data_IF_283585306454
#
_entry.id   IF_283585306454
#
_cell.length_a   1.000
_cell.length_b   1.000
_cell.length_c   1.000
_cell.angle_alpha   90.00
_cell.angle_beta   90.00
_cell.angle_gamma   90.00
#
_symmetry.space_group_name_H-M   'P 1'
#
loop_
_entity.id
_entity.type
_entity.pdbx_description
1 polymer ?
#
# COMPACT_ATOMS: atom_id res chain seq x y z
N UNK A 1 38.40 -40.83 32.62
CA UNK A 1 38.16 -40.00 33.99
C UNK A 1 37.08 -38.48 33.57
N UNK A 2 36.07 -39.04 34.83
CA UNK A 2 34.60 -38.06 34.53
C UNK A 2 34.92 -36.55 35.16
N UNK A 3 34.74 -36.01 34.46
CA UNK A 3 34.76 -34.48 34.70
C UNK A 3 33.61 -33.82 35.41
N UNK A 4 33.27 -33.58 36.33
CA UNK A 4 31.75 -32.75 36.62
C UNK A 4 31.24 -31.76 35.61
N UNK A 5 30.08 -31.47 35.79
CA UNK A 5 29.21 -30.63 34.48
C UNK A 5 28.63 -29.62 36.22
N UNK A 6 29.02 -28.43 36.10
CA UNK A 6 28.47 -27.33 37.20
C UNK A 6 27.57 -26.89 36.77
N UNK A 7 26.66 -26.65 36.91
CA UNK A 7 25.30 -26.12 36.26
C UNK A 7 25.05 -24.59 37.45
N UNK A 8 25.48 -23.56 37.13
CA UNK A 8 25.15 -22.58 37.74
C UNK A 8 24.17 -21.48 36.94
N UNK A 9 22.64 -21.77 37.71
CA UNK A 9 21.49 -21.25 36.89
C UNK A 9 21.48 -19.49 36.98
N UNK A 10 22.35 -18.51 36.65
CA UNK A 10 22.67 -17.38 37.15
C UNK A 10 21.20 -16.67 36.48
N UNK A 11 20.41 -15.88 37.36
CA UNK A 11 19.16 -15.41 36.53
C UNK A 11 19.64 -14.29 35.61
N UNK A 12 19.51 -14.16 34.43
CA UNK A 12 19.63 -13.52 33.19
C UNK A 12 18.92 -11.83 33.12
N UNK A 13 19.85 -11.29 33.87
CA UNK A 13 19.96 -10.05 34.18
C UNK A 13 19.68 -8.72 32.53
N UNK A 14 18.43 -8.79 31.94
CA UNK A 14 18.95 -7.86 30.77
C UNK A 14 18.84 -6.78 31.23
N UNK A 15 20.49 -6.53 30.05
CA UNK A 15 21.07 -4.87 30.41
C UNK A 15 21.24 -4.31 28.58
N UNK A 16 19.78 -5.09 28.50
CA UNK A 16 19.74 -4.15 26.87
C UNK A 16 19.39 -2.79 26.76
N UNK A 17 18.81 -2.13 27.48
CA UNK A 17 18.22 -0.81 27.88
C UNK A 17 16.79 -0.41 26.91
N UNK A 18 16.64 -1.99 26.76
CA UNK A 18 15.04 -1.88 25.74
C UNK A 18 14.21 -0.62 26.35
N UNK A 19 13.30 0.18 25.61
CA UNK A 19 12.41 1.00 25.98
C UNK A 19 11.66 0.12 26.27
N UNK A 20 10.71 -0.02 27.28
CA UNK A 20 10.04 -0.62 28.08
C UNK A 20 8.66 -0.10 27.74
N UNK A 21 7.48 -0.59 27.20
CA UNK A 21 6.32 -0.02 26.85
C UNK A 21 5.73 0.48 27.95
N UNK A 22 5.99 1.96 27.79
CA UNK A 22 4.62 2.52 29.04
C UNK A 22 3.12 2.08 28.66
N UNK A 23 2.63 1.17 29.23
CA UNK A 23 1.27 1.12 29.62
C UNK A 23 0.37 2.28 30.42
N UNK A 24 0.04 2.89 29.42
CA UNK A 24 -0.75 4.01 29.75
C UNK A 24 -1.49 3.69 31.17
N UNK A 25 -1.30 4.29 32.08
CA UNK A 25 -2.41 4.01 33.56
C UNK A 25 -3.41 4.40 32.99
N UNK A 26 -4.34 3.16 33.45
CA UNK A 26 -5.73 3.78 33.35
C UNK A 26 -6.14 4.10 34.45
N UNK A 27 -6.89 5.74 33.69
CA UNK A 27 -7.21 6.51 34.90
C UNK A 27 -8.38 6.06 35.90
N UNK A 28 -8.09 6.09 36.81
CA UNK A 28 -9.34 5.37 38.14
C UNK A 28 -11.01 6.36 37.46
N UNK A 29 -11.26 4.77 37.12
CA UNK A 29 -12.75 5.28 36.85
C UNK A 29 -13.38 5.72 37.82
N UNK A 30 -13.04 6.81 38.19
CA UNK A 30 -14.24 7.38 39.07
C UNK A 30 -14.96 8.23 37.82
N UNK A 31 -16.52 7.85 38.03
CA UNK A 31 -17.05 7.71 37.10
C UNK A 31 -17.11 10.21 37.08
N UNK A 32 -16.50 10.06 35.71
CA UNK A 32 -16.62 11.36 35.07
C UNK A 32 -17.83 10.97 34.33
N UNK A 33 -18.54 11.84 34.93
CA UNK A 33 -19.82 12.22 34.20
C UNK A 33 -19.72 12.91 32.69
N UNK A 34 -19.70 12.18 32.01
CA UNK A 34 -19.65 13.16 30.61
C UNK A 34 -20.17 14.28 30.99
N UNK A 35 -20.06 15.51 31.18
CA UNK A 35 -20.50 16.65 30.98
C UNK A 35 -21.85 16.73 30.11
N UNK A 36 -22.76 16.89 31.25
CA UNK A 36 -24.17 17.31 30.66
C UNK A 36 -23.70 18.66 29.95
N UNK A 37 -22.88 18.92 28.71
CA UNK A 37 -23.65 20.33 28.08
C UNK A 37 -25.13 21.10 28.25
N UNK A 38 -25.44 21.77 29.40
CA UNK A 38 -26.51 22.10 30.17
C UNK A 38 -27.78 22.33 28.69
N UNK A 39 -27.66 21.73 27.77
CA UNK A 39 -28.85 22.14 26.92
C UNK A 39 -29.04 20.72 25.91
N UNK A 40 -28.29 19.65 26.21
CA UNK A 40 -27.95 18.60 25.28
C UNK A 40 -28.20 16.96 25.72
N UNK A 41 -29.10 16.17 24.97
CA UNK A 41 -28.94 14.53 25.66
C UNK A 41 -27.85 13.65 24.78
N UNK A 42 -26.80 13.60 24.94
CA UNK A 42 -25.95 12.27 24.36
C UNK A 42 -26.61 11.38 23.53
N UNK A 43 -26.60 11.04 22.68
CA UNK A 43 -27.36 9.50 22.12
C UNK A 43 -25.81 8.58 21.11
N UNK A 44 -25.94 7.27 21.90
CA UNK A 44 -25.29 6.31 21.00
C UNK A 44 -25.95 5.66 20.04
N UNK A 45 -25.74 6.14 18.49
CA UNK A 45 -26.65 5.56 17.21
C UNK A 45 -25.84 4.80 16.51
N UNK A 46 -27.24 3.45 16.30
CA UNK A 46 -26.77 3.04 14.70
C UNK A 46 -27.88 3.75 14.06
N UNK A 47 -26.54 4.08 12.99
CA UNK A 47 -27.08 5.06 11.54
C UNK A 47 -26.70 4.40 10.57
N UNK A 48 -28.40 4.03 9.73
CA UNK A 48 -28.13 3.70 8.46
C UNK A 48 -28.29 5.04 7.77
N UNK A 49 -27.54 4.62 6.04
CA UNK A 49 -27.56 5.38 5.31
C UNK A 49 -27.69 4.60 3.92
N UNK A 50 -28.96 5.35 3.32
CA UNK A 50 -29.86 4.72 2.32
C UNK A 50 -30.01 2.80 2.56
N UNK A 51 -30.40 2.83 3.47
CA UNK A 51 -30.38 1.28 3.77
C UNK A 51 -29.03 0.21 4.23
N UNK A 52 -27.93 1.07 4.09
CA UNK A 52 -26.67 0.51 4.44
C UNK A 52 -26.16 1.29 5.82
N UNK A 53 -25.92 0.28 6.99
CA UNK A 53 -25.83 0.19 8.19
C UNK A 53 -24.59 0.27 8.60
N UNK A 54 -24.35 1.38 9.31
CA UNK A 54 -22.76 1.98 9.78
C UNK A 54 -23.16 0.40 10.81
N UNK A 55 -21.38 0.07 10.65
CA UNK A 55 -20.63 -1.11 11.30
C UNK A 55 -20.72 -0.15 13.07
N UNK A 56 -20.40 0.73 13.33
CA UNK A 56 -20.22 1.48 14.34
C UNK A 56 -21.37 2.46 14.92
N UNK A 57 -21.75 2.61 16.63
CA UNK A 57 -22.04 3.33 17.19
C UNK A 57 -21.58 4.77 17.24
N UNK A 58 -22.32 5.66 16.32
CA UNK A 58 -21.86 7.02 16.33
C UNK A 58 -22.68 8.00 17.46
N UNK A 59 -21.85 8.72 18.24
CA UNK A 59 -22.17 9.66 19.20
C UNK A 59 -23.14 11.23 18.36
N UNK A 60 -24.45 11.17 18.87
CA UNK A 60 -25.38 12.21 18.60
C UNK A 60 -25.55 12.82 19.49
N UNK A 61 -25.57 14.25 19.14
CA UNK A 61 -26.69 15.03 20.43
C UNK A 61 -27.95 15.56 20.05
N UNK A 62 -28.61 15.04 21.15
CA UNK A 62 -30.36 16.12 21.14
C UNK A 62 -30.50 16.81 21.82
N UNK A 63 -30.47 18.39 20.89
CA UNK A 63 -30.84 19.17 21.92
C UNK A 63 -32.90 18.94 22.24
N UNK A 64 -33.13 20.66 23.41
CA UNK A 64 -34.09 20.48 24.07
C UNK A 64 -35.40 20.33 22.84
N UNK A 65 -35.50 20.99 21.88
CA UNK A 65 -36.11 21.18 20.34
C UNK A 65 -36.16 19.96 19.59
N UNK A 66 -35.32 18.95 19.97
CA UNK A 66 -35.62 17.34 19.35
C UNK A 66 -34.59 17.33 18.48
N UNK A 67 -33.74 18.23 18.08
CA UNK A 67 -32.93 18.33 16.67
C UNK A 67 -31.58 17.55 16.93
N UNK A 68 -31.23 16.94 16.11
CA UNK A 68 -29.74 15.69 15.95
C UNK A 68 -28.50 16.79 15.20
N UNK A 69 -27.89 16.55 16.30
CA UNK A 69 -26.48 16.85 15.84
C UNK A 69 -25.36 15.77 16.19
N UNK A 70 -24.68 15.70 14.59
CA UNK A 70 -23.16 14.77 14.23
C UNK A 70 -22.51 15.36 14.18
N UNK A 71 -21.00 14.88 14.46
CA UNK A 71 -19.76 15.76 14.49
C UNK A 71 -19.67 15.62 12.67
N UNK A 72 -18.71 16.83 12.13
CA UNK A 72 -18.69 16.60 10.94
C UNK A 72 -17.45 15.13 10.56
N UNK A 73 -16.80 14.53 11.37
CA UNK A 73 -15.92 13.52 11.10
C UNK A 73 -17.03 12.66 11.29
N UNK A 74 -17.43 12.39 11.62
CA UNK A 74 -18.54 10.96 11.71
C UNK A 74 -19.27 10.95 10.73
N UNK A 75 -19.97 12.02 10.08
CA UNK A 75 -20.89 12.22 8.69
C UNK A 75 -19.87 12.15 7.58
N UNK A 76 -18.33 12.16 7.45
CA UNK A 76 -18.03 11.98 6.32
C UNK A 76 -17.10 10.67 6.27
N UNK A 77 -17.39 9.44 7.68
CA UNK A 77 -17.40 8.05 8.10
C UNK A 77 -18.56 7.70 7.12
N UNK A 78 -19.57 8.32 7.59
CA UNK A 78 -20.83 7.90 6.89
C UNK A 78 -20.98 7.95 5.15
N UNK A 79 -19.70 8.72 4.65
CA UNK A 79 -20.02 9.02 3.38
C UNK A 79 -20.50 10.17 2.92
N UNK A 80 -20.78 11.22 4.04
CA UNK A 80 -21.34 12.53 3.58
C UNK A 80 -20.38 13.36 2.94
N UNK A 81 -20.63 13.73 1.65
CA UNK A 81 -20.02 15.37 1.63
C UNK A 81 -19.89 16.70 2.30
N UNK A 82 -18.87 16.72 2.71
CA UNK A 82 -18.95 18.23 3.63
C UNK A 82 -18.16 19.06 3.20
N UNK A 83 -18.38 20.39 3.50
CA UNK A 83 -17.92 21.19 3.09
C UNK A 83 -16.15 21.53 3.52
N UNK A 84 -15.29 22.13 3.05
CA UNK A 84 -13.61 21.63 3.63
C UNK A 84 -13.81 22.61 4.50
N UNK A 85 -14.16 23.53 4.80
CA UNK A 85 -14.39 24.76 5.42
C UNK A 85 -15.29 23.96 6.94
N UNK A 86 -15.72 23.13 7.19
CA UNK A 86 -16.19 22.62 8.21
C UNK A 86 -15.34 21.65 9.24
N UNK A 87 -14.57 21.73 10.37
CA UNK A 87 -13.87 21.20 10.97
C UNK A 87 -14.53 19.84 11.38
N UNK A 88 -13.40 18.77 11.43
CA UNK A 88 -13.76 17.62 11.64
C UNK A 88 -14.87 17.34 13.85
N UNK A 89 -14.60 18.50 14.18
CA UNK A 89 -15.03 18.36 15.53
C UNK A 89 -16.17 19.35 15.24
N UNK A 90 -16.45 19.76 14.44
CA UNK A 90 -17.81 20.41 14.91
C UNK A 90 -18.96 19.83 14.45
N UNK A 91 -19.74 19.80 15.20
CA UNK A 91 -21.41 19.60 14.95
C UNK A 91 -22.16 20.30 14.45
N UNK A 92 -22.54 19.50 13.90
CA UNK A 92 -23.34 19.95 12.66
C UNK A 92 -25.30 19.18 12.58
N UNK A 93 -25.77 20.11 12.79
CA UNK A 93 -26.78 19.78 12.58
C UNK A 93 -27.73 19.28 11.67
N UNK A 94 -28.53 17.96 11.75
CA UNK A 94 -28.80 16.93 10.72
C UNK A 94 -29.92 17.84 9.92
N UNK A 95 -30.96 18.16 11.22
CA UNK A 95 -31.92 19.76 9.77
C UNK A 95 -31.31 20.80 9.12
N UNK A 96 -29.80 20.78 9.21
CA UNK A 96 -29.68 22.21 8.35
C UNK A 96 -29.16 21.50 7.25
N UNK A 97 -28.91 20.11 6.59
CA UNK A 97 -28.62 19.16 5.64
C UNK A 97 -29.48 18.80 4.83
N UNK A 98 -29.78 20.72 3.98
CA UNK A 98 -30.80 20.29 2.95
C UNK A 98 -30.67 18.93 1.77
N UNK A 99 -31.82 18.31 1.58
CA UNK A 99 -32.22 17.43 1.06
C UNK A 99 -31.85 16.23 1.42
N UNK A 100 -31.93 16.19 2.87
CA UNK A 100 -31.18 14.72 3.68
C UNK A 100 -33.01 14.49 4.08
N UNK A 101 -33.56 13.02 4.22
CA UNK A 101 -34.59 13.05 4.84
C UNK A 101 -33.88 12.17 5.78
N UNK A 102 -34.41 12.52 7.51
CA UNK A 102 -34.28 11.11 8.43
C UNK A 102 -35.24 11.05 9.52
N UNK A 103 -34.91 9.55 9.88
CA UNK A 103 -35.96 9.75 10.54
C UNK A 103 -35.18 8.45 11.48
N UNK A 104 -35.88 9.04 12.89
CA UNK A 104 -34.92 8.76 14.34
C UNK A 104 -35.79 7.51 14.96
N UNK A 105 -35.70 6.45 14.89
CA UNK A 105 -36.34 5.12 15.81
C UNK A 105 -35.73 5.25 17.41
N UNK A 106 -36.13 5.63 18.34
CA UNK A 106 -35.89 5.63 19.65
C UNK A 106 -35.79 4.13 19.82
N UNK A 107 -37.09 3.45 20.11
CA UNK A 107 -37.18 2.15 20.36
C UNK A 107 -35.54 1.41 19.87
N UNK A 108 -35.04 1.42 18.69
CA UNK A 108 -34.01 0.71 18.26
C UNK A 108 -32.82 1.23 18.46
N UNK A 109 -32.64 2.67 18.84
CA UNK A 109 -31.58 3.59 19.06
C UNK A 109 -31.09 3.63 17.60
N UNK A 110 -31.62 3.45 16.37
CA UNK A 110 -31.29 3.89 14.87
C UNK A 110 -31.49 5.39 14.34
N UNK A 111 -31.14 5.14 13.76
CA UNK A 111 -31.24 6.38 12.86
C UNK A 111 -31.15 6.72 11.52
N UNK A 112 -31.79 6.61 10.63
CA UNK A 112 -32.18 5.77 9.15
C UNK A 112 -31.94 7.41 8.35
N UNK A 113 -30.82 7.59 7.51
CA UNK A 113 -30.83 8.86 7.01
C UNK A 113 -30.86 8.24 5.17
N UNK A 114 -31.80 9.14 4.37
CA UNK A 114 -32.13 9.04 3.34
C UNK A 114 -31.27 10.07 2.59
N UNK A 115 -30.32 10.03 1.56
CA UNK A 115 -29.15 10.61 1.51
C UNK A 115 -29.18 10.98 -0.47
N UNK A 116 -29.18 11.59 -1.22
CA UNK A 116 -29.34 11.64 -2.29
C UNK A 116 -27.87 11.65 -2.75
N UNK A 117 -27.85 10.76 -3.62
CA UNK A 117 -26.26 10.13 -4.45
C UNK A 117 -25.28 11.24 -4.78
N UNK A 118 -25.68 12.28 -5.16
CA UNK A 118 -24.63 13.65 -5.12
C UNK A 118 -23.95 13.91 -4.08
N UNK A 119 -24.51 13.95 -3.20
CA UNK A 119 -24.09 14.29 -1.70
C UNK A 119 -23.05 13.22 -0.86
N UNK A 120 -23.39 12.30 -1.75
CA UNK A 120 -22.14 11.04 -1.43
C UNK A 120 -20.78 11.15 -1.57
N UNK A 121 -19.86 11.00 -0.78
CA UNK A 121 -18.11 10.37 -1.62
C UNK A 121 -18.18 9.07 -2.20
N UNK A 122 -17.68 8.90 -3.17
CA UNK A 122 -17.27 7.48 -3.94
C UNK A 122 -16.87 6.41 -3.14
N UNK A 123 -17.24 5.70 -2.62
CA UNK A 123 -17.18 4.21 -2.12
C UNK A 123 -15.71 3.74 -3.08
N UNK A 124 -14.81 3.90 -2.59
CA UNK A 124 -13.47 2.75 -3.12
C UNK A 124 -13.29 1.71 -2.76
N UNK A 125 -13.09 0.91 -3.96
CA UNK A 125 -13.42 -0.94 -3.75
C UNK A 125 -12.20 -0.91 -4.42
N UNK A 126 -10.73 -1.34 -3.59
CA UNK A 126 -9.44 -1.21 -3.88
C UNK A 126 -8.97 -2.60 -3.89
N UNK A 127 -8.56 -3.01 -5.26
CA UNK A 127 -8.48 -4.58 -5.80
C UNK A 127 -7.13 -4.40 -5.68
N UNK A 128 -5.99 -4.14 -5.23
CA UNK A 128 -4.40 -4.42 -4.45
C UNK A 128 -4.65 -4.25 -3.05
N UNK A 129 -4.60 -5.19 -2.36
CA UNK A 129 -4.16 -5.39 -1.16
C UNK A 129 -3.09 -4.88 -0.83
N UNK A 130 -2.46 -4.12 -1.42
CA UNK A 130 -0.47 -3.95 -1.69
C UNK A 130 -1.06 -2.64 -0.28
N UNK A 131 -0.36 -2.95 0.68
CA UNK A 131 0.28 -2.47 1.43
C UNK A 131 1.33 -1.17 1.59
N UNK A 132 0.65 -0.13 1.11
CA UNK A 132 1.45 1.36 1.22
C UNK A 132 2.81 1.44 2.01
N UNK A 133 3.86 1.55 1.67
CA UNK A 133 4.74 1.20 2.42
C UNK A 133 4.94 2.84 3.12
N UNK A 134 4.91 2.02 4.63
CA UNK A 134 4.71 3.16 5.69
C UNK A 134 5.98 4.34 5.50
N UNK A 135 5.96 6.01 5.42
CA UNK A 135 7.02 6.99 5.10
C UNK A 135 7.83 6.70 5.99
N UNK A 136 8.01 6.36 7.58
CA UNK A 136 8.79 5.83 8.31
C UNK A 136 9.61 4.85 7.98
N UNK A 137 9.34 3.41 7.20
CA UNK A 137 10.58 2.73 7.11
C UNK A 137 11.10 3.45 6.06
N UNK A 138 10.49 4.45 4.67
CA UNK A 138 11.08 4.68 3.34
C UNK A 138 12.35 5.39 4.07
N UNK A 139 12.43 5.77 5.22
CA UNK A 139 13.33 7.22 5.93
C UNK A 139 14.28 5.78 6.69
N UNK A 140 14.28 4.92 6.33
CA UNK A 140 15.31 3.70 7.34
C UNK A 140 16.45 3.68 6.50
N UNK A 141 17.89 4.33 7.30
CA UNK A 141 18.78 3.92 6.53
C UNK A 141 19.14 2.67 6.58
N UNK A 142 20.08 2.34 5.82
CA UNK A 142 20.74 0.83 5.23
C UNK A 142 21.86 1.00 6.37
N UNK A 143 22.29 -0.27 6.64
CA UNK A 143 22.73 -0.75 7.52
C UNK A 143 24.48 -0.65 6.71
N UNK A 144 25.59 -0.45 7.62
CA UNK A 144 26.79 -1.01 6.40
C UNK A 144 27.10 -1.72 6.78
N UNK A 145 27.24 -3.02 5.67
CA UNK A 145 27.32 -4.31 5.60
C UNK A 145 28.22 -4.62 3.77
N UNK A 146 29.32 -5.80 4.33
CA UNK A 146 30.10 -6.06 3.27
C UNK A 146 29.77 -7.11 2.92
N UNK A 147 29.50 -7.75 1.20
CA UNK A 147 28.93 -8.97 1.01
C UNK A 147 30.04 -9.37 0.26
N UNK A 148 30.58 -10.63 -0.03
CA UNK A 148 32.01 -11.49 -1.54
C UNK A 148 31.18 -11.86 -1.51
N UNK A 149 30.37 -11.89 -2.90
CA UNK A 149 29.84 -13.77 -3.50
C UNK A 149 31.32 -14.18 -4.24
N UNK A 150 31.35 -15.40 -4.55
CA UNK A 150 32.36 -16.01 -4.92
C UNK A 150 31.90 -17.18 -5.66
N UNK A 151 32.51 -17.57 -6.78
CA UNK A 151 32.14 -18.88 -7.85
C UNK A 151 33.90 -19.40 -7.96
N UNK A 152 33.74 -20.66 -7.81
CA UNK A 152 35.34 -21.15 -8.10
C UNK A 152 34.81 -22.65 -9.27
N UNK A 153 35.43 -22.62 -10.26
CA UNK A 153 35.12 -23.68 -11.16
C UNK A 153 36.67 -24.20 -11.58
N UNK A 154 36.62 -25.45 -11.77
CA UNK A 154 37.56 -26.21 -12.01
C UNK A 154 37.10 -27.58 -13.15
N UNK A 155 38.03 -27.54 -14.29
CA UNK A 155 37.57 -28.63 -14.90
C UNK A 155 38.84 -29.32 -15.92
N UNK A 156 39.09 -30.80 -15.33
CA UNK A 156 40.41 -31.71 -16.05
C UNK A 156 39.41 -32.67 -16.79
N UNK A 157 39.78 -32.63 -18.00
CA UNK A 157 40.04 -33.66 -19.37
C UNK A 157 40.93 -33.62 -20.45
N UNK A 158 41.17 -34.61 -20.14
CA UNK A 158 42.59 -35.48 -21.31
C UNK A 158 44.03 -34.31 -21.42
N UNK A 159 44.38 -34.14 -20.51
CA UNK A 159 45.59 -33.03 -19.79
C UNK A 159 45.13 -31.68 -19.78
N UNK A 160 44.04 -30.98 -20.34
CA UNK A 160 43.65 -29.96 -20.13
C UNK A 160 43.18 -29.53 -18.74
N UNK A 161 43.73 -28.54 -18.14
CA UNK A 161 43.20 -28.26 -17.04
C UNK A 161 42.69 -26.43 -17.04
N UNK A 162 41.68 -26.31 -16.84
CA UNK A 162 40.85 -24.72 -16.52
C UNK A 162 40.69 -24.76 -15.34
N UNK A 163 40.91 -23.98 -14.66
CA UNK A 163 40.44 -23.22 -13.99
C UNK A 163 39.67 -21.61 -13.68
N UNK A 164 38.74 -21.30 -13.71
CA UNK A 164 37.82 -20.22 -13.37
C UNK A 164 37.45 -19.87 -12.17
N UNK A 165 37.10 -18.34 -11.74
CA UNK A 165 36.79 -17.91 -10.91
C UNK A 165 36.26 -16.72 -11.21
N UNK A 166 34.91 -16.45 -10.03
CA UNK A 166 34.31 -15.15 -9.67
C UNK A 166 34.80 -14.80 -8.76
N UNK A 167 34.33 -12.83 -8.55
CA UNK A 167 34.62 -12.32 -7.53
C UNK A 167 33.73 -11.25 -7.59
N UNK A 168 32.82 -10.80 -6.50
CA UNK A 168 32.02 -9.51 -6.39
C UNK A 168 31.78 -9.33 -5.20
N UNK A 169 32.45 -8.19 -4.60
CA UNK A 169 32.23 -7.28 -3.63
C UNK A 169 31.11 -6.24 -3.83
N UNK A 170 30.34 -6.35 -3.14
CA UNK A 170 29.56 -5.39 -2.35
C UNK A 170 29.55 -4.70 -1.04
N UNK A 171 29.88 -3.29 -1.14
CA UNK A 171 29.51 -2.49 0.00
C UNK A 171 28.32 -1.51 0.32
N UNK A 172 27.36 -1.56 1.14
CA UNK A 172 26.57 -1.10 1.54
C UNK A 172 26.76 -0.07 2.85
N UNK A 173 26.12 1.25 2.15
CA UNK A 173 26.37 2.13 3.44
C UNK A 173 25.07 3.26 3.36
N UNK A 174 25.16 3.98 4.55
CA UNK A 174 23.80 5.09 4.44
C UNK A 174 24.64 6.25 3.36
N UNK A 175 25.34 6.56 2.30
CA UNK A 175 25.71 7.21 1.41
C UNK A 175 25.65 6.14 -0.20
N UNK A 176 25.29 5.24 0.07
CA UNK A 176 25.12 4.23 -1.30
C UNK A 176 25.74 3.38 -0.69
N UNK A 177 25.61 2.78 -2.30
CA UNK A 177 26.25 1.03 -2.42
C UNK A 177 27.37 0.73 -3.38
N UNK A 178 28.60 0.79 -2.47
CA UNK A 178 29.44 0.08 -4.01
C UNK A 178 29.09 -0.99 -4.26
N UNK A 179 29.74 -1.65 -5.81
CA UNK A 179 30.31 -2.98 -6.14
C UNK A 179 30.98 -2.64 -7.25
N UNK A 180 31.85 -3.79 -6.93
CA UNK A 180 32.75 -4.36 -7.92
C UNK A 180 33.21 -5.94 -8.29
N UNK A 181 33.13 -6.54 -9.27
CA UNK A 181 33.33 -7.53 -9.99
C UNK A 181 34.90 -8.18 -10.48
N UNK A 182 34.90 -8.79 -10.43
CA UNK A 182 36.64 -9.23 -11.79
C UNK A 182 35.96 -11.10 -11.49
N UNK A 183 36.47 -11.36 -12.85
CA UNK A 183 36.20 -12.80 -13.41
C UNK A 183 37.67 -13.18 -13.80
N UNK A 184 38.06 -14.29 -12.87
CA UNK A 184 39.58 -15.04 -13.41
C UNK A 184 39.38 -16.51 -14.03
N UNK A 185 39.86 -16.26 -15.34
CA UNK A 185 40.22 -17.91 -16.52
C UNK A 185 41.64 -17.78 -16.42
N UNK A 186 41.63 -19.42 -16.07
CA UNK A 186 43.39 -19.69 -16.58
C UNK A 186 43.62 -21.19 -17.14
N UNK A 187 44.01 -21.57 -18.16
CA UNK A 187 44.20 -22.96 -19.22
C UNK A 187 45.44 -23.05 -18.89
N UNK A 188 45.88 -24.67 -18.89
CA UNK A 188 47.33 -24.79 -18.89
C UNK A 188 47.85 -24.84 -20.29
N UNK A 189 47.08 -24.40 -21.37
CA UNK A 189 47.71 -24.41 -22.69
C UNK A 189 48.29 -23.18 -22.54
N UNK A 190 49.59 -23.46 -23.51
CA UNK A 190 50.87 -22.94 -23.65
C UNK A 190 50.47 -22.23 -24.88
N UNK A 191 49.32 -22.04 -26.06
CA UNK A 191 48.86 -21.65 -27.38
C UNK A 191 48.74 -20.23 -27.21
N UNK A 192 48.02 -19.76 -26.63
CA UNK A 192 47.14 -18.38 -26.63
C UNK A 192 46.87 -17.80 -25.18
N UNK A 193 48.11 -16.91 -25.19
CA UNK A 193 47.87 -16.03 -24.03
C UNK A 193 46.66 -15.00 -24.23
N UNK A 194 45.49 -15.75 -23.14
CA UNK A 194 44.20 -14.66 -22.84
C UNK A 194 44.22 -14.08 -21.74
N UNK A 195 44.42 -12.78 -21.38
CA UNK A 195 44.13 -12.09 -20.49
C UNK A 195 43.53 -12.82 -19.13
N UNK A 196 44.17 -13.18 -18.48
CA UNK A 196 43.40 -14.18 -17.47
C UNK A 196 42.20 -13.66 -16.57
N UNK A 197 42.66 -12.15 -15.70
CA UNK A 197 42.00 -11.67 -15.32
C UNK A 197 40.93 -10.19 -16.33
N UNK A 198 39.87 -10.00 -16.09
CA UNK A 198 38.89 -9.62 -16.57
C UNK A 198 38.08 -8.92 -15.71
N UNK A 199 37.96 -7.43 -15.61
CA UNK A 199 37.42 -6.99 -14.75
C UNK A 199 36.06 -6.47 -15.11
N UNK A 200 35.36 -6.62 -14.15
CA UNK A 200 33.42 -7.29 -15.00
C UNK A 200 33.09 -5.28 -14.26
N UNK A 201 31.74 -5.05 -13.65
CA UNK A 201 31.18 -3.73 -13.51
C UNK A 201 31.62 -3.22 -12.25
N UNK A 202 32.04 -1.97 -12.41
CA UNK A 202 32.41 -1.31 -11.13
C UNK A 202 31.37 -0.09 -10.93
N UNK A 203 30.84 -0.06 -9.80
CA UNK A 203 29.48 1.14 -9.75
C UNK A 203 29.38 1.74 -7.96
N UNK A 204 29.29 3.07 -8.03
CA UNK A 204 28.07 3.55 -6.91
C UNK A 204 27.34 3.26 -7.09
N UNK A 205 26.43 3.21 -6.41
CA UNK A 205 24.82 3.35 -6.12
C UNK A 205 23.99 4.38 -5.26
N UNK A 206 23.06 5.04 -5.25
CA UNK A 206 22.78 5.61 -3.95
C UNK A 206 20.93 5.48 -4.62
N UNK A 207 20.06 5.22 -3.63
CA UNK A 207 18.93 4.80 -4.14
C UNK A 207 18.21 5.91 -3.06
N UNK A 208 17.46 7.04 -3.28
CA UNK A 208 16.12 7.97 -2.48
C UNK A 208 14.83 7.20 -2.62
N UNK A 209 14.54 6.42 -1.61
CA UNK A 209 13.36 5.91 -2.02
C UNK A 209 11.92 6.68 -1.80
N UNK A 210 12.02 8.17 -1.01
CA UNK A 210 11.35 9.47 -0.91
C UNK A 210 11.39 9.80 -2.52
N UNK A 211 11.85 10.12 -2.99
CA UNK A 211 11.74 10.76 -4.18
C UNK A 211 11.56 9.88 -5.81
N UNK A 212 11.89 8.53 -5.11
CA UNK A 212 12.03 7.38 -5.92
C UNK A 212 13.00 7.74 -7.18
N UNK A 213 14.10 8.00 -6.61
CA UNK A 213 15.50 7.98 -7.99
C UNK A 213 16.34 7.20 -7.41
N UNK A 214 17.29 6.92 -8.50
CA UNK A 214 18.64 5.76 -8.00
C UNK A 214 19.51 6.67 -9.16
N UNK A 215 20.73 7.22 -8.68
CA UNK A 215 21.91 7.59 -9.34
C UNK A 215 23.20 6.96 -8.74
N UNK A 216 23.74 6.46 -10.37
CA UNK A 216 24.48 5.63 -10.50
C UNK A 216 25.82 5.96 -11.17
N UNK A 217 27.01 6.08 -10.53
CA UNK A 217 28.30 6.51 -10.97
C UNK A 217 29.20 5.22 -11.22
N UNK A 218 29.58 5.14 -12.75
CA UNK A 218 30.57 4.29 -12.94
C UNK A 218 29.97 3.23 -14.29
N UNK A 219 29.75 2.13 -14.26
CA UNK A 219 29.76 1.03 -15.05
C UNK A 219 28.37 0.94 -14.88
N UNK A 220 27.22 0.70 -16.03
CA UNK A 220 25.81 0.95 -15.91
C UNK A 220 25.19 0.46 -17.55
N UNK A 221 23.84 -0.04 -17.61
CA UNK A 221 23.20 -0.73 -18.72
C UNK A 221 22.15 0.25 -19.03
N UNK A 222 22.56 1.31 -19.99
CA UNK A 222 21.34 2.04 -20.22
C UNK A 222 19.52 1.20 -20.10
N UNK A 223 18.64 2.04 -19.89
CA UNK A 223 17.15 1.45 -20.44
C UNK A 223 17.04 1.54 -22.02
N UNK A 224 16.11 0.09 -21.88
CA UNK A 224 15.88 -0.14 -23.67
C UNK A 224 14.86 1.02 -24.41
N UNK A 225 15.00 1.81 -24.84
CA UNK A 225 13.49 2.65 -25.65
C UNK A 225 12.67 1.70 -26.51
N UNK A 226 11.32 1.90 -26.94
CA UNK A 226 10.95 0.58 -27.58
C UNK A 226 11.01 0.88 -28.84
N UNK A 227 11.90 1.41 -29.70
CA UNK A 227 12.68 1.46 -30.93
C UNK A 227 14.43 1.19 -30.80
N UNK A 228 14.71 0.56 -29.86
CA UNK A 228 16.11 -0.04 -29.38
C UNK A 228 16.76 -0.64 -28.70
N UNK A 229 17.59 -0.90 -28.64
CA UNK A 229 18.65 -2.03 -27.73
C UNK A 229 19.29 -1.04 -26.29
N UNK A 230 20.01 -1.80 -25.18
CA UNK A 230 20.41 -1.20 -23.88
C UNK A 230 21.88 -1.21 -24.98
N UNK A 231 22.57 -0.44 -24.18
CA UNK A 231 24.22 -0.21 -24.24
C UNK A 231 24.51 -0.42 -22.63
N UNK A 232 25.73 -0.35 -23.00
CA UNK A 232 26.68 -0.56 -21.78
C UNK A 232 27.37 0.55 -21.71
N UNK A 233 27.48 1.53 -20.44
CA UNK A 233 28.43 2.58 -20.85
C UNK A 233 28.76 2.52 -19.13
N UNK A 234 29.82 3.52 -19.16
CA UNK A 234 31.02 4.26 -18.23
C UNK A 234 30.09 5.56 -17.81
N UNK A 235 29.76 6.04 -16.76
CA UNK A 235 29.71 7.50 -16.62
C UNK A 235 28.73 7.53 -15.11
N UNK A 236 28.16 8.19 -15.82
CA UNK A 236 26.63 9.07 -14.75
C UNK A 236 25.27 8.80 -15.14
N UNK A 237 24.74 7.95 -14.14
CA UNK A 237 23.17 7.81 -14.60
C UNK A 237 22.00 8.11 -13.67
N UNK A 238 21.18 9.21 -13.56
CA UNK A 238 20.06 9.38 -13.03
C UNK A 238 18.76 8.56 -13.94
N UNK A 239 17.72 7.99 -12.73
CA UNK A 239 16.45 7.32 -12.92
C UNK A 239 15.50 7.26 -12.22
N UNK A 240 14.26 6.91 -12.42
CA UNK A 240 13.42 6.55 -11.53
C UNK A 240 13.93 5.64 -11.14
N UNK A 241 13.16 5.09 -9.89
CA UNK A 241 13.39 3.95 -9.03
C UNK A 241 12.07 3.32 -8.52
N UNK A 242 11.10 3.44 -9.35
CA UNK A 242 9.88 2.51 -9.65
C UNK A 242 10.05 1.05 -9.13
N UNK A 243 11.15 0.18 -10.00
CA UNK A 243 11.63 -0.88 -9.24
C UNK A 243 11.61 -1.30 -8.14
N UNK A 244 12.20 -0.30 -7.32
CA UNK A 244 12.89 -0.22 -5.91
C UNK A 244 11.29 0.03 -4.60
N UNK A 245 10.29 0.51 -5.75
CA UNK A 245 9.12 0.56 -4.53
C UNK A 245 7.85 0.09 -5.78
N UNK A 246 8.42 -1.24 -4.58
CA UNK A 246 6.66 -2.35 -5.12
C UNK A 246 5.59 -1.94 -4.77
N UNK A 247 5.14 -1.11 -3.68
CA UNK A 247 4.31 -0.32 -3.64
C UNK A 247 3.71 0.98 -4.25
N UNK A 248 4.35 1.09 -5.40
CA UNK A 248 3.87 2.02 -6.70
C UNK A 248 3.96 1.55 -8.03
N UNK A 249 2.37 1.40 -8.64
CA UNK A 249 1.96 1.43 -9.80
C UNK A 249 2.09 2.41 -10.53
N UNK A 250 3.56 2.61 -11.85
CA UNK A 250 3.64 3.64 -12.31
C UNK A 250 2.61 3.16 -13.61
N UNK A 251 1.80 2.67 -13.87
CA UNK A 251 1.25 2.28 -15.29
C UNK A 251 0.07 3.35 -14.90
N UNK A 252 -0.69 3.50 -15.72
CA UNK A 252 -1.94 4.18 -15.81
C UNK A 252 -2.72 3.07 -15.76
N UNK A 253 -3.19 2.59 -14.24
CA UNK A 253 -4.64 1.76 -14.06
C UNK A 253 -5.62 2.29 -14.35
N UNK A 254 -6.59 2.12 -15.32
CA UNK A 254 -8.30 2.49 -15.49
C UNK A 254 -9.08 2.20 -14.09
N UNK A 255 -9.81 3.36 -14.29
CA UNK A 255 -10.14 3.62 -13.10
C UNK A 255 -11.86 3.49 -13.38
N UNK A 256 -12.75 2.65 -12.49
CA UNK A 256 -14.26 2.18 -12.87
C UNK A 256 -15.24 2.79 -12.27
N UNK A 257 -15.97 4.13 -12.42
CA UNK A 257 -16.98 4.28 -11.29
C UNK A 257 -18.65 4.17 -11.71
N UNK A 258 -19.09 3.61 -10.63
CA UNK A 258 -20.60 3.14 -10.96
C UNK A 258 -21.33 3.90 -10.09
N UNK A 259 -22.82 3.28 -9.68
CA UNK A 259 -23.23 3.74 -8.55
C UNK A 259 -24.39 2.96 -8.54
N UNK A 260 -25.14 2.44 -7.20
CA UNK A 260 -26.11 1.58 -6.93
C UNK A 260 -27.14 1.96 -5.72
N UNK A 261 -28.14 2.03 -6.51
CA UNK A 261 -29.36 2.34 -5.34
C UNK A 261 -29.82 1.75 -4.27
N UNK A 262 -29.46 0.74 -4.06
CA UNK A 262 -29.54 -0.54 -2.95
C UNK A 262 -28.00 -1.00 -2.47
N UNK A 263 -27.98 -1.39 -0.97
CA UNK A 263 -26.76 -2.39 -0.90
C UNK A 263 -26.46 -3.42 -2.15
N UNK A 264 -25.57 -3.95 -2.66
CA UNK A 264 -25.72 -4.52 -3.76
C UNK A 264 -23.99 -5.29 -3.35
N UNK A 265 -24.07 -6.59 -4.34
CA UNK A 265 -22.79 -7.17 -4.40
C UNK A 265 -22.48 -6.92 -5.74
N UNK A 266 -21.21 -6.69 -5.83
CA UNK A 266 -20.41 -6.60 -7.14
C UNK A 266 -19.98 -7.26 -7.47
N UNK A 267 -19.69 -7.91 -8.60
CA UNK A 267 -19.05 -8.82 -9.49
C UNK A 267 -18.50 -8.01 -10.56
N UNK A 268 -17.12 -8.17 -10.92
CA UNK A 268 -16.33 -7.85 -11.85
C UNK A 268 -15.69 -8.95 -12.56
N UNK A 269 -16.02 -8.97 -14.00
CA UNK A 269 -15.79 -9.59 -15.09
C UNK A 269 -14.66 -9.04 -16.10
N UNK A 270 -13.32 -9.57 -16.18
CA UNK A 270 -12.47 -9.44 -17.63
C UNK A 270 -12.54 -10.76 -18.28
N UNK A 271 -12.88 -10.48 -20.01
CA UNK A 271 -12.74 -11.54 -20.34
C UNK A 271 -13.68 -12.50 -20.40
N UNK A 272 -14.91 -12.35 -19.55
CA UNK A 272 -15.77 -13.33 -19.15
C UNK A 272 -15.36 -13.94 -17.95
N UNK A 273 -14.36 -13.92 -17.38
CA UNK A 273 -13.85 -14.63 -15.93
C UNK A 273 -14.19 -13.39 -14.85
N UNK A 274 -14.81 -14.21 -13.79
CA UNK A 274 -14.78 -13.31 -12.62
C UNK A 274 -13.37 -13.20 -11.88
N UNK A 275 -12.99 -12.17 -11.52
CA UNK A 275 -12.13 -12.14 -11.39
C UNK A 275 -12.12 -11.07 -9.65
N UNK A 276 -13.11 -10.33 -9.46
CA UNK A 276 -13.61 -9.92 -8.01
C UNK A 276 -14.64 -10.07 -7.59
N UNK A 277 -14.99 -10.30 -6.63
CA UNK A 277 -16.51 -9.84 -5.62
C UNK A 277 -16.47 -9.59 -4.34
N UNK A 278 -17.49 -8.82 -4.29
CA UNK A 278 -17.60 -8.12 -2.98
C UNK A 278 -19.02 -6.89 -2.34
N UNK A 279 -19.26 -6.32 -1.05
CA UNK A 279 -20.16 -5.84 -1.49
C UNK A 279 -20.02 -4.50 -1.07
N UNK A 280 -20.88 -3.78 -1.90
CA UNK A 280 -20.51 -2.20 -2.47
C UNK A 280 -22.08 -1.88 -1.60
N UNK A 281 -21.85 -0.52 -0.77
CA UNK A 281 -22.93 0.14 -0.09
C UNK A 281 -23.69 1.08 -1.09
N UNK A 282 -24.70 1.76 -0.90
CA UNK A 282 -25.82 2.47 -1.93
C UNK A 282 -25.21 4.02 -2.37
N UNK A 283 -25.19 4.05 -3.48
CA UNK A 283 -24.43 5.36 -3.40
C UNK A 283 -23.17 5.05 -4.75
N UNK A 284 -22.70 6.27 -4.99
CA UNK A 284 -21.37 6.32 -6.09
C UNK A 284 -20.31 5.13 -5.62
N UNK A 285 -19.46 4.43 -6.21
CA UNK A 285 -18.53 3.98 -6.03
C UNK A 285 -17.68 3.56 -6.86
N UNK A 286 -16.08 3.57 -6.68
CA UNK A 286 -15.16 3.74 -7.61
C UNK A 286 -14.38 2.31 -7.40
N UNK A 287 -14.14 1.59 -8.91
CA UNK A 287 -13.05 0.31 -8.33
C UNK A 287 -11.41 1.00 -9.04
N UNK A 288 -10.66 0.97 -7.86
CA UNK A 288 -9.50 1.36 -8.30
C UNK A 288 -8.96 -0.02 -8.83
N UNK A 289 -7.31 0.07 -9.07
CA UNK A 289 -6.24 -0.51 -9.33
C UNK A 289 -6.64 -2.21 -9.77
N UNK A 290 -7.33 -1.99 -10.84
CA UNK A 290 -7.33 -3.52 -11.59
C UNK A 290 -6.14 -4.36 -11.63
N UNK A 291 -6.07 -5.38 -11.36
CA UNK A 291 -5.04 -6.18 -11.85
C UNK A 291 -4.72 -6.34 -13.11
N UNK A 292 -3.57 -6.30 -13.53
CA UNK A 292 -2.79 -6.09 -14.71
C UNK A 292 -2.78 -7.76 -15.83
N UNK A 293 -4.39 -7.11 -15.88
CA UNK A 293 -4.95 -8.34 -17.09
C UNK A 293 -4.83 -7.70 -18.27
N UNK A 294 -4.52 -8.60 -19.55
CA UNK A 294 -4.87 -7.73 -20.81
C UNK A 294 -6.44 -8.50 -21.58
N UNK A 295 -6.92 -7.06 -21.65
CA UNK A 295 -8.19 -7.52 -22.17
C UNK A 295 -9.24 -6.64 -23.22
N UNK A 296 -10.21 -6.60 -23.49
CA UNK A 296 -10.70 -5.92 -24.24
C UNK A 296 -12.04 -5.27 -23.64
N UNK A 297 -11.99 -5.72 -22.73
CA UNK A 297 -14.13 -5.44 -21.88
C UNK A 297 -14.13 -5.85 -20.78
N UNK A 298 -13.90 -4.58 -19.83
CA UNK A 298 -15.01 -5.33 -18.64
C UNK A 298 -16.27 -5.31 -18.47
N UNK A 299 -16.37 -6.36 -17.70
CA UNK A 299 -18.31 -5.89 -17.39
C UNK A 299 -18.66 -6.10 -15.80
N UNK A 300 -19.02 -4.89 -15.28
CA UNK A 300 -19.53 -4.67 -14.03
C UNK A 300 -20.71 -5.17 -13.72
N UNK A 301 -20.87 -6.54 -13.15
CA UNK A 301 -22.42 -6.71 -12.50
C UNK A 301 -22.69 -6.58 -11.29
N UNK A 302 -23.52 -5.63 -10.83
CA UNK A 302 -24.05 -5.16 -9.62
C UNK A 302 -25.37 -6.14 -9.47
N UNK A 303 -25.39 -6.79 -8.33
CA UNK A 303 -26.74 -7.58 -7.92
C UNK A 303 -27.05 -6.72 -6.39
N UNK A 304 -28.50 -6.40 -6.61
CA UNK A 304 -29.13 -5.79 -5.40
C UNK A 304 -30.19 -7.25 -4.42
N UNK A 305 -30.24 -6.21 -2.70
CA UNK A 305 -30.41 -7.78 -2.41
C UNK A 305 -31.92 -8.35 -2.69
N UNK A 306 -32.72 -7.56 -3.88
CA UNK A 306 -33.77 -7.98 -4.54
C UNK A 306 -33.32 -9.68 -5.54
N UNK A 307 -32.46 -9.52 -5.81
CA UNK A 307 -31.12 -10.31 -7.27
C UNK A 307 -31.58 -9.36 -8.61
N UNK A 308 -32.16 -8.52 -8.37
CA UNK A 308 -32.05 -7.52 -9.68
C UNK A 308 -30.48 -7.54 -10.41
N UNK A 309 -30.26 -7.14 -11.50
CA UNK A 309 -28.94 -6.87 -11.83
C UNK A 309 -28.47 -6.23 -12.93
N UNK A 310 -27.87 -5.17 -12.63
CA UNK A 310 -27.17 -3.82 -13.57
C UNK A 310 -26.14 -4.51 -14.25
N UNK A 311 -25.96 -4.57 -15.77
CA UNK A 311 -25.26 -4.69 -15.95
C UNK A 311 -24.11 -3.90 -16.66
N UNK A 312 -23.35 -2.74 -16.57
CA UNK A 312 -22.20 -2.08 -17.52
C UNK A 312 -21.00 -2.62 -17.71
N UNK A 313 -20.45 -2.70 -19.07
CA UNK A 313 -19.96 -2.83 -20.04
C UNK A 313 -18.95 -1.71 -20.34
N UNK A 314 -17.65 -1.77 -20.15
CA UNK A 314 -16.40 -0.68 -20.58
C UNK A 314 -15.71 -0.97 -21.17
N UNK A 315 -15.39 -0.51 -22.62
CA UNK A 315 -13.82 -0.91 -23.41
C UNK A 315 -12.64 -0.79 -22.19
N UNK A 316 -11.93 -1.95 -22.10
CA UNK A 316 -10.60 -2.53 -21.59
C UNK A 316 -9.54 -2.04 -21.79
N UNK A 317 -8.50 -1.26 -21.90
CA UNK A 317 -7.55 -1.41 -22.27
C UNK A 317 -5.96 -1.08 -21.77
N UNK A 318 -4.68 -1.93 -21.16
CA UNK A 318 -4.25 -1.70 -20.18
C UNK A 318 -2.24 -1.99 -21.15
N UNK A 319 -1.66 -0.90 -21.20
CA UNK A 319 -0.54 -1.29 -21.61
C UNK A 319 0.39 -0.72 -20.38
N UNK A 320 1.57 -1.85 -20.20
CA UNK A 320 2.22 -1.47 -19.06
C UNK A 320 3.67 -0.05 -19.05
N UNK A 321 3.53 0.71 -20.38
CA UNK A 321 3.94 1.27 -21.06
C UNK A 321 3.55 2.54 -20.88
N UNK A 322 2.13 2.73 -20.50
CA UNK A 322 1.57 4.06 -20.55
C UNK A 322 1.49 4.60 -18.68
N UNK A 323 2.66 5.71 -18.64
CA UNK A 323 2.46 6.20 -17.26
C UNK A 323 0.98 7.29 -16.67
N UNK A 324 0.62 6.83 -15.37
CA UNK A 324 -0.22 7.41 -14.99
C UNK A 324 -0.26 8.67 -14.95
N UNK A 325 -1.21 9.95 -15.01
CA UNK A 325 -0.88 10.89 -15.18
C UNK A 325 -0.70 11.65 -13.50
N UNK A 326 0.21 12.49 -13.83
CA UNK A 326 1.21 12.63 -12.54
C UNK A 326 2.67 12.97 -13.16
#
# INVERSE_FOLDING_TARGET
MYLPIHAAAESLQDSTNAVLPSIPEVPNSAHQAFGSDQGYVQLFLNISVNSNVSKDLISVRQDQDRKLYIRSRDLKTLRLKMGEHILDNQWVCINDLNGIQFKYLENEQSLNLKVPSNMLTGYSVDLNGQQITSPQLLKMKPLNAAILNYSLYQTMTNDENVFSGTAEGIFNSAIGNFFSGVLYNGSNENSYSHEKWVRLESKWQYVDPEKIRIYTLGDFISNSPDWGSSVRLAGFQWSSAYSQRGDIVPSALPQFSGSAALPSTLDLYVNQQKIYSGLVPSGPFDIKQLPFISGNEVTLVTTDATGQQSITKKPYYFSSKILAKG
#
